data_IF_569009482757
#
_entry.id   IF_569009482757
#
_cell.length_a   1.000
_cell.length_b   1.000
_cell.length_c   1.000
_cell.angle_alpha   90.00
_cell.angle_beta   90.00
_cell.angle_gamma   90.00
#
_symmetry.space_group_name_H-M   'P 1'
#
loop_
_entity.id
_entity.type
_entity.pdbx_description
1 polymer ?
#
# COMPACT_ATOMS: atom_id res chain seq x y z
N UNK A 1 -3.38 6.55 -7.40
CA UNK A 1 -2.89 6.31 -8.50
C UNK A 1 -4.15 5.38 -8.94
N UNK A 2 -4.00 5.44 -10.76
CA UNK A 2 -5.19 4.46 -11.28
C UNK A 2 -3.90 2.87 -11.10
N UNK A 3 -4.94 1.84 -10.05
CA UNK A 3 -4.31 0.82 -9.95
C UNK A 3 -4.61 -0.06 -10.48
N UNK A 4 -6.34 -0.04 -10.98
CA UNK A 4 -6.94 -1.16 -11.83
C UNK A 4 -7.07 -0.61 -13.30
N UNK A 5 -6.33 0.34 -13.66
CA UNK A 5 -6.64 0.85 -15.36
C UNK A 5 -7.94 1.58 -15.64
N UNK A 6 -8.84 1.71 -14.71
CA UNK A 6 -10.01 2.57 -15.21
C UNK A 6 -10.00 3.96 -14.84
N UNK A 7 -9.08 4.43 -15.41
CA UNK A 7 -8.85 6.12 -15.33
C UNK A 7 -9.57 6.89 -14.19
N UNK A 8 -9.77 6.25 -12.79
CA UNK A 8 -10.10 6.59 -11.74
C UNK A 8 -9.30 7.01 -10.94
N UNK A 9 -9.04 7.51 -9.28
CA UNK A 9 -8.15 7.79 -8.86
C UNK A 9 -8.22 6.76 -7.80
N UNK A 10 -7.29 5.28 -7.31
CA UNK A 10 -7.16 5.22 -6.10
C UNK A 10 -6.36 5.39 -5.23
N UNK A 11 -6.35 4.66 -3.88
CA UNK A 11 -5.16 4.87 -3.04
C UNK A 11 -4.79 3.58 -2.45
N UNK A 12 -3.86 3.71 -2.35
CA UNK A 12 -2.83 2.60 -1.66
C UNK A 12 -2.23 3.31 -0.36
N UNK A 13 -2.71 2.19 0.49
CA UNK A 13 -2.11 2.81 1.84
C UNK A 13 -1.40 1.83 2.17
N UNK A 14 -0.35 1.90 3.09
CA UNK A 14 0.59 1.28 4.13
C UNK A 14 0.57 2.11 5.76
N UNK A 15 0.97 1.46 6.47
CA UNK A 15 1.04 1.99 8.13
C UNK A 15 2.09 1.75 8.72
N UNK A 16 1.84 1.19 9.87
CA UNK A 16 2.98 1.15 11.44
C UNK A 16 3.51 1.94 11.22
N UNK A 17 3.96 2.05 12.77
CA UNK A 17 4.88 3.41 13.26
C UNK A 17 5.68 2.49 14.43
N UNK A 18 6.71 2.14 14.19
CA UNK A 18 7.52 1.48 15.48
C UNK A 18 8.28 2.92 16.49
N UNK A 19 8.13 4.06 16.24
CA UNK A 19 9.50 5.26 16.82
C UNK A 19 8.54 5.47 17.91
N UNK A 20 7.91 5.04 18.51
CA UNK A 20 6.30 5.32 19.46
C UNK A 20 7.45 5.17 21.23
N UNK A 21 7.03 6.37 22.25
CA UNK A 21 7.56 6.06 23.56
C UNK A 21 6.67 4.52 24.01
N UNK A 22 7.93 4.11 25.12
CA UNK A 22 7.27 2.78 25.31
C UNK A 22 6.36 2.46 26.03
N UNK A 23 5.52 3.69 26.86
CA UNK A 23 4.43 3.50 27.20
C UNK A 23 2.81 3.14 26.32
N UNK A 24 3.57 3.88 24.35
CA UNK A 24 2.38 3.60 23.96
C UNK A 24 2.03 2.29 23.18
N UNK A 25 3.64 1.41 22.99
CA UNK A 25 4.01 0.56 21.85
C UNK A 25 3.77 1.19 20.86
N UNK A 26 3.97 -0.01 19.96
CA UNK A 26 4.02 0.13 18.53
C UNK A 26 2.95 -0.11 17.84
N UNK A 27 2.65 0.54 16.82
CA UNK A 27 1.46 0.82 15.90
C UNK A 27 1.46 -0.53 15.53
N UNK A 28 1.38 -1.49 15.20
CA UNK A 28 1.39 -2.65 14.59
C UNK A 28 0.39 -3.40 13.86
N UNK A 29 -0.34 -2.47 13.26
CA UNK A 29 -1.90 -3.05 13.02
C UNK A 29 -2.04 -3.58 11.92
N UNK A 30 -1.62 -2.67 10.88
CA UNK A 30 -1.72 -2.01 9.60
C UNK A 30 -0.96 -3.10 8.90
N UNK A 31 -1.64 -4.19 7.69
CA UNK A 31 -0.74 -4.35 6.49
C UNK A 31 -1.20 -4.46 5.33
N UNK A 32 -1.06 -3.19 5.26
CA UNK A 32 -1.47 -2.05 4.11
C UNK A 32 -2.82 -2.21 3.66
N UNK A 33 -3.08 -2.17 2.45
CA UNK A 33 -4.51 -1.79 1.81
C UNK A 33 -4.64 -1.11 0.45
N UNK A 34 -5.02 -1.66 -0.65
CA UNK A 34 -5.61 -0.71 -1.82
C UNK A 34 -7.44 -1.09 -1.32
N UNK A 35 -7.34 0.50 -1.75
CA UNK A 35 -9.46 0.70 -2.68
C UNK A 35 -9.02 1.39 -3.73
N UNK A 36 -10.50 0.66 -3.97
CA UNK A 36 -10.30 1.28 -5.72
C UNK A 36 -11.95 2.06 -5.91
N UNK A 37 -11.66 3.46 -6.22
CA UNK A 37 -12.22 4.78 -6.51
C UNK A 37 -13.24 4.81 -7.31
N UNK A 38 -14.55 5.16 -6.89
CA UNK A 38 -15.36 5.36 -7.82
C UNK A 38 -15.38 6.43 -8.63
N UNK A 39 -14.39 7.97 -8.44
CA UNK A 39 -14.61 8.78 -9.36
C UNK A 39 -14.98 10.19 -8.61
N UNK A 40 -16.20 9.39 -7.88
CA UNK A 40 -16.64 10.35 -7.11
C UNK A 40 -16.45 10.64 -5.92
N UNK A 41 -15.18 10.33 -5.28
CA UNK A 41 -14.65 10.05 -3.36
C UNK A 41 -14.88 9.24 -2.50
N UNK A 42 -16.36 8.39 -3.54
CA UNK A 42 -15.89 6.79 -2.78
C UNK A 42 -15.25 5.60 -3.15
N UNK A 43 -14.76 4.81 -2.12
CA UNK A 43 -13.74 3.84 -2.15
C UNK A 43 -13.68 2.82 -1.69
N UNK A 44 -13.88 1.99 -2.57
CA UNK A 44 -13.68 0.17 -2.06
C UNK A 44 -12.85 -0.43 -1.58
N UNK A 45 -12.38 -1.06 -0.26
CA UNK A 45 -11.56 -1.68 -0.11
C UNK A 45 -10.96 -2.87 -0.51
N UNK A 46 -10.19 -3.55 -0.93
CA UNK A 46 -10.06 -4.86 -2.30
C UNK A 46 -9.27 -5.38 -0.79
N UNK A 47 -9.71 -6.57 -0.82
CA UNK A 47 -8.72 -7.81 -0.10
C UNK A 47 -7.40 -7.82 -0.20
N UNK A 48 -6.77 -8.46 0.40
CA UNK A 48 -5.32 -8.89 0.34
C UNK A 48 -5.27 -10.02 -0.69
N UNK A 49 -5.69 -11.22 -0.81
CA UNK A 49 -5.85 -11.75 -1.59
C UNK A 49 -6.38 -11.69 -3.12
N UNK A 50 -7.56 -10.52 -3.37
CA UNK A 50 -7.61 -10.37 -4.68
C UNK A 50 -6.33 -9.57 -5.18
N UNK A 51 -6.28 -8.19 -4.29
CA UNK A 51 -5.01 -6.90 -5.04
C UNK A 51 -3.79 -7.69 -5.16
N UNK A 52 -3.40 -8.86 -4.26
CA UNK A 52 -2.00 -9.08 -4.33
C UNK A 52 -0.82 -7.95 -3.47
N UNK A 53 -1.46 -7.12 -2.67
CA UNK A 53 -0.90 -6.66 -1.65
C UNK A 53 -1.34 -6.65 -0.34
N UNK A 54 -0.49 -7.19 0.59
CA UNK A 54 -0.13 -7.03 2.12
C UNK A 54 1.42 -7.18 2.23
N UNK A 55 1.69 -5.99 2.84
CA UNK A 55 2.70 -4.91 3.74
C UNK A 55 2.65 -5.02 5.01
N UNK A 56 3.34 -5.96 5.63
CA UNK A 56 3.30 -5.59 7.50
C UNK A 56 4.45 -4.94 7.64
N UNK A 57 4.76 -4.84 8.49
CA UNK A 57 5.87 -3.30 9.10
C UNK A 57 5.85 -1.98 8.78
N UNK A 58 7.00 -1.37 9.31
CA UNK A 58 7.22 0.18 9.58
C UNK A 58 7.10 0.86 7.84
N UNK A 59 6.09 0.66 7.02
CA UNK A 59 5.84 1.73 5.83
C UNK A 59 6.38 3.04 5.71
N UNK A 60 7.17 3.31 4.72
CA UNK A 60 7.91 4.87 4.83
C UNK A 60 7.16 5.26 3.61
N UNK A 61 7.12 5.08 2.58
CA UNK A 61 6.76 5.02 1.14
C UNK A 61 6.40 4.10 0.23
N UNK A 62 5.74 4.61 -0.65
CA UNK A 62 4.89 3.72 -1.86
C UNK A 62 5.03 4.71 -2.94
N UNK A 63 6.04 4.01 -3.78
CA UNK A 63 6.24 4.97 -4.75
C UNK A 63 5.76 3.73 -6.30
N UNK A 64 5.07 4.40 -7.11
CA UNK A 64 4.58 3.84 -8.54
C UNK A 64 5.42 3.64 -9.33
N UNK A 65 6.25 2.17 -9.95
CA UNK A 65 7.11 2.86 -10.70
C UNK A 65 6.32 1.86 -12.49
N UNK A 66 6.47 2.38 -13.20
CA UNK A 66 6.04 2.10 -14.38
C UNK A 66 7.23 1.18 -15.18
N UNK A 67 6.75 -0.13 -15.33
CA UNK A 67 7.50 -1.38 -15.97
C UNK A 67 6.92 -1.70 -17.29
N UNK A 68 7.73 -2.15 -18.11
CA UNK A 68 6.97 -3.22 -19.14
C UNK A 68 5.64 -4.52 -18.78
N UNK A 69 5.96 -4.60 -17.33
CA UNK A 69 5.40 -5.63 -16.96
C UNK A 69 3.55 -5.07 -16.27
N UNK A 70 3.61 -3.93 -16.60
CA UNK A 70 2.58 -2.93 -15.93
C UNK A 70 3.38 -1.95 -14.55
N UNK A 71 1.88 -1.46 -14.03
CA UNK A 71 2.04 -0.69 -12.90
C UNK A 71 2.59 -1.63 -11.78
N UNK A 72 3.65 -1.49 -10.89
CA UNK A 72 4.97 -2.05 -9.79
C UNK A 72 4.67 -1.06 -8.24
N UNK A 73 4.18 -1.19 -7.53
CA UNK A 73 4.84 -0.69 -6.55
C UNK A 73 5.90 -1.00 -5.68
N UNK A 74 6.88 -0.22 -5.84
CA UNK A 74 8.28 0.27 -4.86
C UNK A 74 7.42 0.94 -3.42
N UNK A 75 7.72 -0.64 -2.50
CA UNK A 75 7.62 -0.09 -1.19
C UNK A 75 8.80 -0.33 -0.21
N UNK A 76 9.36 1.23 0.79
CA UNK A 76 9.74 0.96 1.44
C UNK A 76 9.64 0.92 3.00
N UNK A 77 10.44 0.26 3.73
CA UNK A 77 9.86 0.13 5.27
C UNK A 77 11.22 0.47 5.84
N UNK A 78 11.19 0.96 7.36
CA UNK A 78 12.18 1.03 8.14
C UNK A 78 12.43 0.33 8.83
N UNK A 79 13.79 -0.16 8.66
CA UNK A 79 14.09 -1.66 9.81
C UNK A 79 14.06 -2.73 9.03
N UNK A 80 13.74 -2.69 7.72
CA UNK A 80 12.92 -4.29 6.99
C UNK A 80 13.41 -3.60 5.59
N UNK A 81 13.90 -5.14 4.68
CA UNK A 81 14.21 -4.79 3.43
C UNK A 81 12.54 -4.15 2.52
N UNK A 82 13.09 -3.51 1.41
CA UNK A 82 12.31 -2.69 0.43
C UNK A 82 11.28 -4.14 -0.34
N UNK A 83 10.35 -3.92 -0.85
CA UNK A 83 9.74 -4.81 -1.36
C UNK A 83 9.17 -4.61 -2.77
N UNK A 84 8.72 -5.11 -4.20
CA UNK A 84 8.16 -4.82 -5.27
C UNK A 84 6.92 -5.52 -5.19
N UNK A 85 5.70 -4.74 -5.64
CA UNK A 85 4.31 -5.68 -5.88
C UNK A 85 3.73 -5.16 -7.40
N UNK A 86 3.82 -6.28 -7.96
CA UNK A 86 3.14 -6.23 -9.47
C UNK A 86 1.66 -6.05 -9.46
N UNK A 87 0.78 -4.95 -9.73
CA UNK A 87 -0.31 -5.16 -9.88
C UNK A 87 -0.79 -5.17 -11.19
N UNK A 88 -2.21 -5.85 -11.21
CA UNK A 88 -2.90 -6.74 -12.26
C UNK A 88 -3.68 -5.65 -12.41
#
# INVERSE_FOLDING_TARGET
MDVNQDSKLDLVIGGNFYGTDAQFGRHDASVGAILIGDGNGHFKVVSPGDSGFSIPGNVRSILPLKASSGLELFVARNGDMSSLFQMK
#
